data_IF_296940924112
#
_entry.id   IF_296940924112
#
_cell.length_a   1.000
_cell.length_b   1.000
_cell.length_c   1.000
_cell.angle_alpha   90.00
_cell.angle_beta   90.00
_cell.angle_gamma   90.00
#
_symmetry.space_group_name_H-M   'P 1'
#
loop_
_entity.id
_entity.type
_entity.pdbx_description
1 polymer ?
#
# COMPACT_ATOMS: atom_id res chain seq x y z
N UNK A 1 -17.46 -7.57 -0.65
CA UNK A 1 -16.92 -7.86 0.64
C UNK A 1 -15.38 -6.64 0.31
N UNK A 2 -14.95 -5.82 0.69
CA UNK A 2 -13.42 -5.31 0.59
C UNK A 2 -12.36 -6.46 1.63
N UNK A 3 -11.33 -6.84 1.20
CA UNK A 3 -10.04 -7.53 1.81
C UNK A 3 -8.88 -7.32 1.07
N UNK A 4 -7.63 -7.36 2.23
CA UNK A 4 -6.39 -7.49 1.86
C UNK A 4 -6.16 -8.33 1.09
N UNK A 5 -4.68 -8.62 0.95
CA UNK A 5 -4.08 -9.00 0.03
C UNK A 5 -3.84 -10.49 0.67
N UNK A 6 -4.34 -11.48 1.23
CA UNK A 6 -4.61 -12.08 2.00
C UNK A 6 -5.17 -13.45 1.71
N UNK A 7 -4.63 -14.73 1.36
CA UNK A 7 -4.84 -15.83 0.95
C UNK A 7 -5.99 -16.47 1.47
N UNK A 8 -5.80 -16.59 3.09
CA UNK A 8 -6.81 -17.02 3.80
C UNK A 8 -8.06 -16.08 4.19
N UNK A 9 -8.30 -15.05 4.37
CA UNK A 9 -9.58 -14.28 4.08
C UNK A 9 -9.89 -14.69 2.52
N UNK A 10 -9.20 -14.57 1.17
CA UNK A 10 -9.63 -14.84 0.00
C UNK A 10 -10.58 -16.11 0.03
N UNK A 11 -9.91 -17.20 0.43
CA UNK A 11 -10.14 -18.71 0.95
C UNK A 11 -11.79 -18.79 1.49
N UNK A 12 -11.48 -17.89 3.06
CA UNK A 12 -12.67 -18.04 3.50
C UNK A 12 -14.25 -17.65 3.17
N UNK A 13 -13.99 -16.21 2.51
CA UNK A 13 -15.13 -15.95 2.18
C UNK A 13 -15.53 -16.56 0.49
N UNK A 14 -14.45 -17.24 -0.21
CA UNK A 14 -15.08 -18.13 -0.95
C UNK A 14 -15.48 -19.14 -0.53
N UNK A 15 -15.25 -19.68 0.20
CA UNK A 15 -15.65 -21.15 1.18
C UNK A 15 -17.54 -20.93 1.90
N UNK A 16 -17.66 -19.70 2.62
CA UNK A 16 -18.81 -19.64 3.32
C UNK A 16 -19.35 -17.92 2.73
N UNK A 17 -19.67 -17.26 1.88
CA UNK A 17 -19.94 -16.33 1.15
C UNK A 17 -19.80 -16.28 -0.27
N UNK A 18 -20.46 -17.72 -0.85
CA UNK A 18 -19.94 -17.75 -2.57
C UNK A 18 -20.73 -16.83 -3.80
N UNK A 19 -21.60 -15.96 -2.47
CA UNK A 19 -22.46 -14.80 -3.51
C UNK A 19 -21.74 -13.72 -3.36
N UNK A 20 -20.70 -13.51 -2.15
CA UNK A 20 -19.70 -11.61 -1.78
C UNK A 20 -18.80 -11.52 -3.17
N UNK A 21 -18.86 -10.30 -3.83
CA UNK A 21 -18.14 -10.48 -4.57
C UNK A 21 -16.73 -9.56 -3.35
N UNK A 22 -15.80 -10.00 -3.82
CA UNK A 22 -14.28 -9.68 -3.33
C UNK A 22 -13.67 -8.91 -3.91
N UNK A 23 -13.05 -7.76 -3.20
CA UNK A 23 -12.66 -6.97 -3.83
C UNK A 23 -11.61 -6.65 -2.74
N UNK A 24 -10.26 -6.51 -3.90
CA UNK A 24 -8.95 -5.45 -2.78
C UNK A 24 -8.74 -4.23 -2.63
N UNK A 25 -8.79 -3.39 -1.81
CA UNK A 25 -8.80 -1.92 -1.86
C UNK A 25 -7.50 -1.18 -2.28
N UNK A 26 -7.15 -0.48 -2.77
CA UNK A 26 -6.22 0.52 -3.44
C UNK A 26 -5.10 0.57 -2.16
N UNK A 27 -5.23 0.73 -0.86
CA UNK A 27 -4.55 0.85 0.02
C UNK A 27 -3.69 -0.31 0.03
N UNK A 28 -4.28 -1.65 0.01
CA UNK A 28 -3.49 -2.45 0.46
C UNK A 28 -2.34 -3.02 -0.97
N UNK A 29 -2.88 -2.60 -1.83
CA UNK A 29 -1.75 -2.30 -3.11
C UNK A 29 -0.61 -1.82 -3.48
N UNK A 30 -0.70 -0.32 -2.94
CA UNK A 30 0.41 0.76 -2.40
C UNK A 30 0.96 0.18 -1.40
N UNK A 31 0.31 -0.17 -0.47
CA UNK A 31 1.32 -0.76 0.73
C UNK A 31 2.53 -1.65 0.59
N UNK A 32 2.06 -2.77 -0.48
CA UNK A 32 2.69 -3.94 -0.75
C UNK A 32 3.70 -2.95 -1.75
N UNK A 33 3.30 -2.16 -2.38
CA UNK A 33 4.07 -1.37 -3.29
C UNK A 33 5.79 -0.89 -2.65
N UNK A 34 4.72 -0.04 -1.57
CA UNK A 34 5.95 0.62 -0.37
C UNK A 34 6.68 -0.15 0.19
N UNK A 35 6.22 -1.35 0.62
CA UNK A 35 7.04 -2.65 1.45
C UNK A 35 8.21 -2.71 1.00
N UNK A 36 7.92 -3.41 -0.53
CA UNK A 36 8.73 -3.48 -1.83
C UNK A 36 9.73 -2.93 -2.04
N UNK A 37 9.75 -1.17 -1.96
CA UNK A 37 10.25 -0.12 -2.69
C UNK A 37 11.28 -0.06 -1.17
N UNK A 38 11.22 -0.17 -0.09
CA UNK A 38 11.80 -0.06 1.07
C UNK A 38 13.38 -0.58 1.17
N UNK A 39 12.29 -2.07 0.93
CA UNK A 39 13.30 -3.78 1.27
C UNK A 39 14.34 -2.81 -0.44
N UNK A 40 14.09 -2.64 -1.34
CA UNK A 40 14.90 -2.63 -2.49
C UNK A 40 15.79 -1.66 -1.60
N UNK A 41 15.20 -0.37 -1.44
CA UNK A 41 16.16 0.39 -1.07
C UNK A 41 17.16 0.58 0.18
N UNK A 42 16.93 -1.01 1.39
CA UNK A 42 17.39 -1.37 2.05
C UNK A 42 18.37 -2.20 1.46
N UNK A 43 18.24 -2.70 0.63
CA UNK A 43 19.31 -3.73 -0.12
C UNK A 43 20.40 -3.19 -0.90
N UNK A 44 19.91 -2.06 -1.70
CA UNK A 44 20.98 -1.12 -1.96
C UNK A 44 21.74 -0.53 -1.51
N UNK A 45 21.37 -0.53 -0.17
CA UNK A 45 22.10 0.50 1.05
C UNK A 45 22.83 -0.57 1.30
N UNK A 46 22.78 -1.54 1.68
CA UNK A 46 23.54 -2.82 2.15
C UNK A 46 24.92 -3.02 1.21
N UNK A 47 24.86 -3.11 0.07
CA UNK A 47 25.45 -2.92 -1.15
C UNK A 47 26.14 -2.00 -1.56
N UNK A 48 26.12 -0.78 -1.38
CA UNK A 48 26.83 0.09 -2.12
C UNK A 48 28.08 0.61 -0.67
N UNK A 49 28.74 0.76 -1.71
CA UNK A 49 30.48 0.61 -0.99
C UNK A 49 30.72 1.95 -0.51
N UNK A 50 29.94 3.44 -1.23
CA UNK A 50 30.31 4.76 -1.44
C UNK A 50 29.80 5.40 0.15
N UNK A 51 30.35 5.67 0.87
CA UNK A 51 29.43 6.20 2.44
C UNK A 51 28.94 7.39 1.67
N UNK A 52 28.42 8.01 0.93
CA UNK A 52 27.66 9.24 0.49
C UNK A 52 26.78 8.89 -0.20
N UNK A 53 27.03 7.99 -1.23
CA UNK A 53 25.99 7.25 -1.93
C UNK A 53 24.94 6.79 -0.71
N UNK A 54 25.36 5.85 0.10
CA UNK A 54 25.10 5.23 1.16
C UNK A 54 24.19 6.26 1.79
N UNK A 55 24.75 7.30 2.10
CA UNK A 55 24.20 8.67 3.33
C UNK A 55 22.57 9.13 2.32
N UNK A 56 22.95 9.36 0.94
CA UNK A 56 21.90 9.69 0.24
C UNK A 56 20.61 8.78 0.10
N UNK A 57 20.79 7.11 -0.39
CA UNK A 57 19.93 6.06 -0.16
C UNK A 57 19.01 6.22 1.06
N UNK A 58 19.94 6.40 2.22
CA UNK A 58 19.35 6.29 3.70
C UNK A 58 18.35 7.50 3.82
N UNK A 59 18.81 8.47 3.27
CA UNK A 59 17.97 9.81 3.90
C UNK A 59 16.75 9.77 2.90
N UNK A 60 16.65 9.41 1.60
CA UNK A 60 15.05 9.54 0.63
C UNK A 60 14.29 9.05 0.90
N UNK A 61 14.09 7.64 2.11
CA UNK A 61 13.44 6.76 2.56
C UNK A 61 11.72 7.66 2.45
N UNK A 62 11.42 8.32 2.87
CA UNK A 62 10.22 9.19 2.69
C UNK A 62 9.94 9.50 1.48
N UNK A 63 10.90 10.71 1.08
CA UNK A 63 10.31 11.02 -0.19
C UNK A 63 10.10 10.02 -1.16
N UNK A 64 11.00 8.79 -1.53
CA UNK A 64 10.35 7.21 -1.71
C UNK A 64 8.56 7.16 -2.22
N UNK A 65 8.35 7.13 -0.42
CA UNK A 65 7.45 6.21 -0.41
C UNK A 65 6.22 7.26 -0.54
N UNK A 66 6.31 8.75 -0.64
CA UNK A 66 5.60 9.49 -0.68
C UNK A 66 5.18 9.55 -1.86
N UNK A 67 3.69 9.88 -2.17
CA UNK A 67 3.52 10.46 -4.03
C UNK A 67 4.30 11.91 -4.62
N UNK A 68 4.41 11.52 -5.80
CA UNK A 68 5.10 12.53 -6.52
C UNK A 68 4.67 13.66 -6.38
N UNK A 69 3.39 13.71 -6.66
CA UNK A 69 2.44 14.61 -6.61
C UNK A 69 2.62 15.49 -5.45
N UNK A 70 2.64 15.01 -4.27
CA UNK A 70 2.78 15.59 -2.93
C UNK A 70 3.62 16.11 -2.42
N UNK A 71 4.74 15.92 -3.11
CA UNK A 71 6.03 16.71 -3.19
C UNK A 71 6.20 17.98 -3.30
N UNK A 72 6.11 18.83 -2.64
CA UNK A 72 5.67 20.48 -3.45
C UNK A 72 6.79 21.28 -2.95
N UNK A 73 7.90 20.65 -1.67
CA UNK A 73 8.94 21.50 -1.86
C UNK A 73 10.21 21.45 -3.06
N UNK A 74 10.63 22.46 -3.44
CA UNK A 74 11.94 22.02 -4.47
C UNK A 74 12.93 21.47 -4.39
N UNK A 75 13.47 21.56 -2.53
CA UNK A 75 14.66 21.18 -2.33
C UNK A 75 14.18 19.24 -2.29
N UNK A 76 13.28 19.02 -1.68
CA UNK A 76 12.75 17.73 -1.41
C UNK A 76 12.71 17.06 -2.95
N UNK A 77 12.07 17.87 -3.86
CA UNK A 77 12.38 16.69 -5.24
C UNK A 77 13.51 16.69 -5.89
N UNK A 78 14.28 17.73 -5.64
CA UNK A 78 15.73 17.95 -6.28
C UNK A 78 16.62 16.98 -5.81
N UNK A 79 16.49 16.90 -4.30
CA UNK A 79 17.24 15.93 -3.32
C UNK A 79 16.74 14.35 -3.69
N UNK A 80 15.20 13.96 -4.36
CA UNK A 80 14.70 12.80 -4.38
C UNK A 80 15.46 12.60 -6.11
N UNK A 81 15.36 13.01 -6.79
CA UNK A 81 15.91 13.04 -8.53
C UNK A 81 16.93 12.80 -8.55
N UNK A 82 17.84 13.49 -7.60
CA UNK A 82 19.25 13.21 -7.53
C UNK A 82 19.76 11.77 -6.79
N UNK A 83 18.97 11.36 -6.16
CA UNK A 83 19.11 10.08 -5.36
C UNK A 83 18.74 8.79 -6.69
N UNK A 84 17.97 9.47 -7.26
CA UNK A 84 17.34 8.77 -7.94
C UNK A 84 18.22 8.46 -9.89
N UNK A 85 18.75 9.44 -9.78
CA UNK A 85 19.40 9.04 -10.82
C UNK A 85 20.93 8.54 -10.49
N UNK A 86 21.50 8.30 -9.10
CA UNK A 86 22.88 7.88 -8.55
C UNK A 86 22.71 6.13 -8.83
N UNK A 87 21.08 5.57 -8.91
CA UNK A 87 20.19 4.66 -8.62
C UNK A 87 19.60 3.90 -9.44
N UNK A 88 19.96 3.12 -10.96
CA UNK A 88 18.85 2.88 -11.79
C UNK A 88 17.88 2.05 -11.37
N UNK A 89 18.39 0.78 -10.63
CA UNK A 89 16.94 0.09 -10.29
C UNK A 89 16.18 1.16 -8.95
N UNK A 90 16.71 1.54 -8.05
CA UNK A 90 15.82 2.28 -7.41
C UNK A 90 14.97 3.49 -8.15
N UNK A 91 15.21 3.95 -9.28
CA UNK A 91 14.70 5.13 -10.19
C UNK A 91 13.42 3.65 -11.30
N UNK A 92 13.70 3.32 -11.35
CA UNK A 92 12.57 1.95 -12.01
C UNK A 92 11.79 1.69 -11.10
N UNK A 93 12.32 1.33 -10.38
CA UNK A 93 11.05 1.09 -8.76
C UNK A 93 10.38 1.94 -8.24
N UNK A 94 10.76 3.48 -8.45
CA UNK A 94 10.59 4.75 -8.21
C UNK A 94 9.31 4.73 -9.26
N UNK A 95 9.40 4.72 -10.18
CA UNK A 95 8.42 5.32 -11.69
C UNK A 95 7.70 4.20 -11.82
N UNK A 96 8.00 2.83 -11.57
CA UNK A 96 6.94 1.48 -11.43
C UNK A 96 5.82 1.71 -10.36
N UNK A 97 6.12 2.57 -8.45
CA UNK A 97 5.10 3.05 -8.05
C UNK A 97 4.39 3.81 -8.15
N UNK A 98 4.93 4.84 -9.31
CA UNK A 98 3.74 6.18 -9.78
C UNK A 98 2.76 5.25 -10.32
N UNK A 99 3.44 4.52 -11.76
CA UNK A 99 2.19 4.15 -12.63
C UNK A 99 1.57 3.03 -12.10
N UNK A 100 1.26 2.45 -10.51
CA UNK A 100 0.45 1.54 -9.92
C UNK A 100 -0.44 2.54 -9.85
N UNK A 101 -0.35 3.47 -9.32
CA UNK A 101 -1.46 4.19 -9.04
C UNK A 101 -2.58 4.60 -10.22
N UNK A 102 -1.93 4.59 -11.11
CA UNK A 102 -2.68 5.48 -12.46
C UNK A 102 -3.94 4.32 -12.78
N UNK A 103 -3.53 2.78 -11.93
CA UNK A 103 -4.49 2.35 -12.06
C UNK A 103 -5.80 2.49 -11.71
N UNK A 104 -6.12 3.38 -10.65
CA UNK A 104 -7.71 3.62 -10.24
C UNK A 104 -7.64 5.11 -10.90
N UNK A 105 -6.72 5.48 -11.12
CA UNK A 105 -7.23 6.95 -11.92
C UNK A 105 -8.34 6.81 -13.37
N UNK A 106 -8.15 5.10 -13.31
CA UNK A 106 -8.48 4.93 -14.68
C UNK A 106 -10.16 5.22 -15.46
N UNK A 107 -10.59 5.90 -16.45
CA UNK A 107 -11.97 6.34 -16.45
C UNK A 107 -13.25 4.83 -16.57
N UNK A 108 -12.76 3.42 -16.72
CA UNK A 108 -13.29 2.27 -16.75
C UNK A 108 -11.98 1.01 -16.81
N UNK A 109 -13.27 -0.22 -16.41
CA UNK A 109 -12.50 -1.09 -16.09
C UNK A 109 -11.48 -1.76 -17.08
N UNK A 110 -11.78 -1.69 -17.93
CA UNK A 110 -10.96 -2.06 -19.28
C UNK A 110 -9.78 -1.88 -19.91
N UNK A 111 -9.94 -0.21 -19.37
CA UNK A 111 -8.19 0.73 -19.48
C UNK A 111 -7.52 0.28 -18.36
N UNK A 112 -8.11 -0.04 -16.90
CA UNK A 112 -7.73 -0.09 -15.75
C UNK A 112 -7.03 -1.65 -15.38
N UNK A 113 -7.95 -2.68 -16.57
CA UNK A 113 -7.05 -3.99 -16.95
C UNK A 113 -5.82 -3.65 -17.61
N UNK A 114 -5.89 -3.10 -19.11
CA UNK A 114 -4.60 -3.30 -19.46
C UNK A 114 -3.49 -2.53 -19.05
N UNK A 115 -3.97 -1.23 -18.32
CA UNK A 115 -2.88 -0.38 -17.59
C UNK A 115 -1.97 -1.61 -16.72
N UNK A 116 -2.92 -1.91 -16.34
CA UNK A 116 -2.58 -3.29 -15.26
C UNK A 116 -1.43 -4.26 -15.61
N UNK A 117 -2.07 -5.09 -16.90
CA UNK A 117 -1.54 -6.04 -17.42
C UNK A 117 0.07 -5.41 -18.36
N UNK A 118 0.00 -4.26 -18.97
CA UNK A 118 1.33 -3.57 -19.26
C UNK A 118 2.05 -3.31 -17.69
N UNK A 119 1.80 -2.88 -16.71
CA UNK A 119 2.40 -2.47 -15.54
C UNK A 119 3.15 -4.08 -15.13
N UNK A 120 2.32 -4.90 -15.04
CA UNK A 120 3.18 -6.33 -14.69
C UNK A 120 3.91 -6.77 -15.58
N UNK A 121 4.12 -6.48 -17.21
CA UNK A 121 4.98 -6.85 -18.03
C UNK A 121 6.08 -5.49 -17.62
N UNK A 122 5.83 -4.66 -17.80
CA UNK A 122 7.24 -3.75 -17.54
C UNK A 122 7.99 -4.24 -15.91
N UNK A 123 7.13 -5.06 -14.78
CA UNK A 123 7.73 -4.97 -13.98
C UNK A 123 8.82 -5.89 -14.07
N UNK A 124 7.73 -6.97 -14.91
CA UNK A 124 9.01 -8.40 -15.17
C UNK A 124 10.32 -7.86 -15.81
N UNK A 125 10.19 -7.13 -16.90
CA UNK A 125 11.06 -6.40 -17.98
C UNK A 125 12.68 -5.86 -16.92
N UNK A 126 11.98 -5.39 -16.22
CA UNK A 126 12.72 -4.77 -14.91
C UNK A 126 14.04 -5.43 -14.37
N UNK A 127 13.77 -6.74 -14.37
CA UNK A 127 14.44 -7.89 -14.13
C UNK A 127 14.81 -7.51 -12.07
N UNK A 128 13.69 -7.02 -11.55
CA UNK A 128 13.80 -6.32 -10.24
C UNK A 128 12.92 -7.32 -9.15
N UNK A 129 13.58 -8.68 -8.64
CA UNK A 129 13.19 -9.60 -7.99
C UNK A 129 12.13 -9.67 -6.93
N UNK A 130 12.33 -8.71 -6.24
CA UNK A 130 11.30 -8.06 -5.16
C UNK A 130 9.69 -7.25 -5.80
N UNK A 131 10.38 -6.76 -7.06
CA UNK A 131 8.97 -6.69 -7.63
C UNK A 131 7.86 -7.62 -8.68
N UNK A 132 9.25 -8.42 -9.64
CA UNK A 132 8.77 -9.80 -9.97
C UNK A 132 7.84 -10.36 -9.13
N UNK A 133 8.14 -10.89 -7.80
CA UNK A 133 7.72 -11.52 -6.78
C UNK A 133 6.18 -11.02 -6.42
N UNK A 134 6.33 -9.18 -6.56
CA UNK A 134 5.03 -8.78 -5.93
C UNK A 134 4.22 -8.58 -7.50
N UNK A 135 4.50 -8.67 -8.16
CA UNK A 135 3.83 -8.84 -10.02
C UNK A 135 2.89 -9.93 -10.05
N UNK A 136 3.39 -11.36 -9.42
CA UNK A 136 2.74 -12.35 -9.43
C UNK A 136 1.95 -12.10 -8.53
N UNK A 137 2.12 -12.10 -7.35
CA UNK A 137 0.83 -11.87 -6.54
C UNK A 137 -0.06 -11.03 -6.91
N UNK A 138 0.17 -9.77 -7.50
CA UNK A 138 -1.08 -8.43 -8.38
C UNK A 138 -1.91 -9.48 -9.48
N UNK A 139 -0.77 -10.31 -10.29
CA UNK A 139 -1.91 -10.73 -11.17
C UNK A 139 -2.80 -11.78 -10.43
N UNK A 140 -2.46 -12.77 -9.75
CA UNK A 140 -3.17 -13.51 -8.85
C UNK A 140 -4.46 -12.80 -8.19
N UNK A 141 -4.26 -12.06 -7.79
CA UNK A 141 -5.64 -11.21 -7.35
C UNK A 141 -6.26 -10.21 -8.37
N UNK A 142 -5.61 -10.22 -9.27
CA UNK A 142 -6.35 -9.00 -10.37
C UNK A 142 -7.86 -9.22 -10.64
N UNK A 143 -8.58 -9.93 -10.78
CA UNK A 143 -9.60 -10.37 -10.77
C UNK A 143 -10.48 -9.16 -9.52
N UNK A 144 -10.15 -9.18 -8.16
CA UNK A 144 -10.35 -9.01 -7.13
C UNK A 144 -9.54 -7.11 -6.97
N UNK A 145 -8.80 -6.95 -7.80
CA UNK A 145 -8.21 -5.21 -7.94
C UNK A 145 -9.39 -4.87 -8.61
N UNK A 146 -9.56 -5.05 -9.78
CA UNK A 146 -10.61 -4.68 -10.78
C UNK A 146 -11.68 -4.64 -10.41
N UNK A 147 -12.20 -5.84 -9.68
CA UNK A 147 -13.56 -5.80 -8.86
C UNK A 147 -14.03 -4.34 -8.20
N UNK A 148 -12.89 -3.66 -7.76
CA UNK A 148 -13.05 -2.33 -7.79
C UNK A 148 -13.98 -1.08 -8.33
N UNK A 149 -14.03 -1.09 -9.41
CA UNK A 149 -14.83 -0.03 -10.44
C UNK A 149 -16.26 -1.16 -10.75
N UNK A 150 -16.61 -2.42 -10.13
CA UNK A 150 -17.85 -2.44 -10.16
C UNK A 150 -18.79 -1.94 -9.05
N UNK A 151 -17.56 -2.02 -7.38
CA UNK A 151 -18.40 -1.79 -6.49
C UNK A 151 -17.81 -0.37 -5.61
N UNK A 152 -16.26 0.26 -6.06
CA UNK A 152 -16.22 1.60 -5.78
C UNK A 152 -16.41 1.23 -4.14
N UNK A 153 -16.09 -0.06 -3.41
CA UNK A 153 -15.90 0.07 -1.69
C UNK A 153 -14.67 0.09 -1.19
N UNK A 154 -14.05 0.15 -0.10
CA UNK A 154 -12.44 0.30 0.27
C UNK A 154 -12.74 0.30 1.91
N UNK A 155 -11.90 -0.61 2.57
CA UNK A 155 -11.78 -0.78 4.13
C UNK A 155 -11.53 0.75 4.96
N UNK A 156 -11.65 1.56 4.09
CA UNK A 156 -11.06 2.87 5.05
C UNK A 156 -11.80 3.11 6.36
N UNK A 157 -13.41 2.81 6.50
CA UNK A 157 -14.26 3.15 7.48
C UNK A 157 -13.61 2.22 8.67
N UNK A 158 -13.62 0.67 8.19
CA UNK A 158 -13.33 -0.21 9.24
C UNK A 158 -11.76 -0.21 9.45
N UNK A 159 -10.78 0.11 9.08
CA UNK A 159 -9.68 0.95 9.07
C UNK A 159 -8.86 1.76 10.22
N UNK A 160 -10.33 2.57 9.94
CA UNK A 160 -10.30 4.10 11.08
C UNK A 160 -10.85 4.00 12.43
N UNK A 161 -11.95 2.70 12.18
CA UNK A 161 -12.41 2.39 14.08
C UNK A 161 -11.38 1.34 14.21
N UNK A 162 -11.13 0.37 13.70
CA UNK A 162 -9.96 -0.36 14.29
C UNK A 162 -8.86 0.01 14.65
N UNK A 163 -8.13 1.80 14.03
CA UNK A 163 -7.32 2.68 14.59
C UNK A 163 -7.31 2.98 15.87
N UNK A 164 -8.69 3.50 15.86
CA UNK A 164 -9.29 4.52 17.12
C UNK A 164 -9.44 3.23 18.89
N UNK A 165 -9.63 1.97 18.08
CA UNK A 165 -9.46 0.79 18.99
C UNK A 165 -8.26 0.69 19.27
N UNK A 166 -7.26 0.69 18.31
CA UNK A 166 -5.89 0.62 18.86
C UNK A 166 -5.13 1.63 19.54
N UNK A 167 -5.43 2.64 18.99
CA UNK A 167 -5.28 4.09 20.21
C UNK A 167 -5.81 3.73 21.75
N UNK A 168 -7.27 3.51 21.67
CA UNK A 168 -7.90 3.32 23.13
C UNK A 168 -7.44 2.01 23.51
N UNK A 169 -6.60 0.74 23.27
CA UNK A 169 -6.36 -0.18 24.44
C UNK A 169 -4.62 0.80 24.42
N UNK A 170 -3.92 1.25 23.79
CA UNK A 170 -2.51 2.12 24.31
C UNK A 170 -2.71 2.71 25.30
N UNK A 171 -3.80 3.78 24.87
CA UNK A 171 -3.98 4.60 26.37
C UNK A 171 -4.05 4.25 27.65
N UNK A 172 -4.72 3.27 27.57
CA UNK A 172 -5.38 2.72 29.05
C UNK A 172 -4.26 1.40 29.44
N UNK A 173 -2.97 0.93 28.42
CA UNK A 173 -1.84 0.00 28.95
C UNK A 173 -2.74 -1.47 28.85
N UNK A 174 -4.02 -1.71 28.22
CA UNK A 174 -4.64 -3.15 27.94
C UNK A 174 -6.09 -2.78 29.29
N UNK A 175 -6.92 -3.63 28.57
CA UNK A 175 -8.50 -3.46 29.81
C UNK A 175 -8.52 -5.14 30.41
N UNK A 176 -8.72 -4.83 32.01
CA UNK A 176 -8.85 -5.85 32.51
C UNK A 176 -9.95 -6.18 32.97
N UNK A 177 -11.10 -4.90 32.69
CA UNK A 177 -12.67 -5.45 32.63
C UNK A 177 -13.15 -5.70 31.11
N UNK A 178 -13.78 -6.27 30.98
CA UNK A 178 -14.32 -6.57 29.33
C UNK A 178 -15.62 -5.77 29.13
N UNK A 179 -16.43 -6.01 30.49
CA UNK A 179 -17.16 -4.77 30.46
C UNK A 179 -17.07 -3.50 30.08
N UNK A 180 -16.30 -2.88 30.86
CA UNK A 180 -15.65 -1.67 30.88
C UNK A 180 -15.38 -1.36 29.15
N UNK A 181 -14.80 -1.89 28.88
CA UNK A 181 -13.77 -1.81 26.98
C UNK A 181 -14.99 -1.94 26.03
N UNK A 182 -16.14 -2.94 26.58
CA UNK A 182 -17.12 -2.51 25.69
C UNK A 182 -17.84 -1.60 25.59
N UNK A 183 -18.24 -1.24 26.85
CA UNK A 183 -19.05 0.39 27.15
C UNK A 183 -18.11 1.73 26.33
N UNK A 184 -16.69 1.28 26.64
CA UNK A 184 -15.61 2.31 25.78
C UNK A 184 -15.92 2.08 24.40
N UNK A 185 -15.83 1.11 23.94
CA UNK A 185 -16.16 0.96 22.60
C UNK A 185 -17.34 1.74 22.14
N UNK A 186 -18.31 1.54 22.32
CA UNK A 186 -19.72 1.92 22.01
C UNK A 186 -19.75 3.47 22.00
N UNK A 187 -18.89 3.81 22.88
CA UNK A 187 -18.64 5.58 23.31
C UNK A 187 -17.95 6.11 22.29
N UNK A 188 -16.74 5.02 21.54
CA UNK A 188 -16.17 5.87 20.32
C UNK A 188 -16.97 6.29 19.15
N UNK A 189 -18.45 5.66 18.53
CA UNK A 189 -19.34 6.09 18.05
C UNK A 189 -20.41 7.34 18.34
N UNK A 190 -20.43 7.34 19.62
CA UNK A 190 -21.25 8.30 20.22
C UNK A 190 -20.70 9.53 19.73
N UNK A 191 -20.79 10.71 18.93
CA UNK A 191 -20.53 11.91 18.67
C UNK A 191 -21.18 13.08 19.73
N UNK A 192 -22.13 12.79 20.74
CA UNK A 192 -22.68 13.17 21.40
C UNK A 192 -22.11 13.42 23.21
N UNK A 193 -21.36 12.41 23.32
CA UNK A 193 -20.20 12.39 24.48
C UNK A 193 -19.06 13.22 24.04
N UNK A 194 -19.34 14.40 23.86
CA UNK A 194 -17.62 15.84 24.40
C UNK A 194 -18.14 15.77 25.61
N UNK A 195 -16.99 15.06 26.45
CA UNK A 195 -16.38 15.28 27.83
C UNK A 195 -15.65 16.55 27.05
#
# INVERSE_FOLDING_TARGET
MCTDLSAAYTRAVSEHLPNAALVVGHFHVTKLMNEKLDLLRRQLWHEEKDINKRKVIKGIRWLLLKNGNDIFDYAHRNRLENALSLNRPLMIAYYLKEDLKEIWNQCSKQKAKDLLDEWVKQVIESKIQLLVKMASTIRAYKTYILAWYDHCITNGKIEGINNKIKVLKRQIYGFRNEEYFTLRLYALHDRHLRI
#
